data_IF_910284588308
#
_entry.id   IF_910284588308
#
_cell.length_a   1.000
_cell.length_b   1.000
_cell.length_c   1.000
_cell.angle_alpha   90.00
_cell.angle_beta   90.00
_cell.angle_gamma   90.00
#
_symmetry.space_group_name_H-M   'P 1'
#
loop_
_entity.id
_entity.type
_entity.pdbx_description
1 polymer ?
#
# COMPACT_ATOMS: atom_id res chain seq x y z
N UNK A 1 -2.46 -16.64 12.81
CA UNK A 1 -2.40 -15.41 12.58
C UNK A 1 -1.31 -15.54 11.53
N UNK A 2 0.02 -16.08 11.62
CA UNK A 2 1.37 -16.17 10.70
C UNK A 2 0.65 -16.99 8.96
N UNK A 3 -0.12 -18.12 8.91
CA UNK A 3 -0.26 -18.76 7.90
C UNK A 3 -1.65 -18.13 6.65
N UNK A 4 -1.58 -16.94 6.86
CA UNK A 4 -2.78 -15.90 6.03
C UNK A 4 -1.03 -15.58 5.18
N UNK A 5 -0.44 -15.50 5.99
CA UNK A 5 0.97 -15.09 4.97
C UNK A 5 2.02 -15.99 4.43
N UNK A 6 1.51 -17.35 4.89
CA UNK A 6 2.11 -18.14 4.24
C UNK A 6 1.95 -18.76 3.00
N UNK A 7 0.88 -18.41 2.16
CA UNK A 7 0.15 -18.68 1.27
C UNK A 7 0.55 -17.47 0.53
N UNK A 8 1.44 -17.38 -0.99
CA UNK A 8 1.82 -16.30 -0.97
C UNK A 8 1.00 -15.12 -1.92
N UNK A 9 -0.26 -16.50 -2.78
CA UNK A 9 -1.16 -15.56 -3.37
C UNK A 9 -1.88 -14.88 -2.52
N UNK A 10 -2.39 -15.25 -1.00
CA UNK A 10 -2.87 -14.01 -0.06
C UNK A 10 -2.26 -13.07 -0.17
N UNK A 11 -1.13 -13.26 0.17
CA UNK A 11 -0.08 -11.93 0.32
C UNK A 11 -0.32 -11.03 -0.94
N UNK A 12 -0.30 -11.90 -2.17
CA UNK A 12 -0.44 -10.56 -3.38
C UNK A 12 -2.19 -9.88 -3.37
N UNK A 13 -2.73 -10.76 -2.74
CA UNK A 13 -3.89 -9.83 -2.65
C UNK A 13 -3.95 -8.80 -1.73
N UNK A 14 -3.88 -9.03 -0.72
CA UNK A 14 -3.38 -8.11 0.12
C UNK A 14 -2.69 -6.92 0.14
N UNK A 15 -1.60 -7.25 -0.70
CA UNK A 15 -0.56 -6.00 -1.25
C UNK A 15 -1.38 -5.20 -2.48
N UNK A 16 -2.28 -5.95 -3.17
CA UNK A 16 -2.65 -5.32 -3.99
C UNK A 16 -3.77 -4.26 -3.44
N UNK A 17 -4.51 -4.58 -2.09
CA UNK A 17 -5.68 -3.89 -1.26
C UNK A 17 -4.67 -2.72 -0.48
N UNK A 18 -3.37 -3.18 -0.03
CA UNK A 18 -2.32 -2.17 0.66
C UNK A 18 -2.07 -0.80 -0.68
N UNK A 19 -1.94 -1.70 -1.34
CA UNK A 19 -1.25 -0.54 -2.56
C UNK A 19 -2.73 0.65 -2.73
N UNK A 20 -4.07 0.00 -3.04
CA UNK A 20 -5.16 0.61 -3.49
C UNK A 20 -5.99 1.53 -2.45
N UNK A 21 -5.31 0.94 -1.27
CA UNK A 21 -6.06 1.83 -0.19
C UNK A 21 -4.60 3.05 0.37
N UNK A 22 -3.20 2.80 -0.01
CA UNK A 22 -2.20 3.65 0.21
C UNK A 22 -2.22 5.15 -0.65
N UNK A 23 -2.71 4.31 -2.20
CA UNK A 23 -3.22 5.36 -3.39
C UNK A 23 -4.16 6.35 -3.13
N UNK A 24 -5.31 5.78 -2.67
CA UNK A 24 -6.12 6.21 -2.52
C UNK A 24 -6.36 8.02 -1.36
N UNK A 25 -5.58 7.13 0.05
CA UNK A 25 -5.30 8.05 0.91
C UNK A 25 -4.38 8.83 0.73
N UNK A 26 -3.26 8.54 -0.30
CA UNK A 26 -1.92 10.18 -1.10
C UNK A 26 -3.18 10.62 -1.89
N UNK A 27 -3.99 10.36 -2.40
CA UNK A 27 -4.47 11.09 -3.43
C UNK A 27 -5.59 12.18 -2.60
N UNK A 28 -6.33 11.83 -1.56
CA UNK A 28 -7.14 12.47 -0.90
C UNK A 28 -6.15 13.17 0.42
N UNK A 29 -5.13 13.07 0.98
CA UNK A 29 -4.06 14.19 1.46
C UNK A 29 -3.18 14.92 0.42
N UNK A 30 -2.93 14.48 -0.67
CA UNK A 30 -2.78 15.82 -1.55
C UNK A 30 -4.07 16.79 -2.05
N UNK A 31 -5.05 16.26 -2.34
CA UNK A 31 -6.24 17.16 -2.28
C UNK A 31 -6.41 18.38 -1.53
N UNK A 32 -6.42 17.57 -0.11
CA UNK A 32 -7.28 18.20 1.03
C UNK A 32 -6.15 19.17 1.60
N UNK A 33 -4.38 18.48 1.92
CA UNK A 33 -3.74 19.31 1.82
C UNK A 33 -3.39 20.70 1.59
N UNK A 34 -3.24 20.66 0.22
CA UNK A 34 -2.57 21.50 -1.54
C UNK A 34 -2.97 21.99 -2.14
N UNK A 35 -4.32 21.33 -2.34
CA UNK A 35 -5.11 21.73 -3.69
C UNK A 35 -6.64 22.31 -3.16
N UNK A 36 -7.02 21.93 -1.95
CA UNK A 36 -8.06 22.37 -1.69
C UNK A 36 -8.15 23.68 -0.71
N UNK A 37 -8.42 24.92 -1.33
CA UNK A 37 -8.42 26.48 -0.90
C UNK A 37 -9.32 26.58 0.34
N UNK A 38 -10.32 25.49 0.78
CA UNK A 38 -11.71 26.30 1.72
C UNK A 38 -11.06 26.51 2.91
N UNK A 39 -11.76 26.54 4.15
CA UNK A 39 -11.32 27.07 5.70
C UNK A 39 -11.03 25.66 5.96
N UNK A 40 -10.33 24.84 6.43
CA UNK A 40 -10.17 23.60 7.23
C UNK A 40 -9.66 24.35 8.92
N UNK A 41 -10.13 23.63 9.24
CA UNK A 41 -9.33 23.56 10.93
C UNK A 41 -8.08 23.03 10.93
N UNK A 42 -7.15 23.48 11.65
CA UNK A 42 -5.70 23.00 11.64
C UNK A 42 -5.61 21.92 12.37
N UNK A 43 -6.68 21.25 12.82
CA UNK A 43 -6.56 19.72 13.25
C UNK A 43 -7.22 18.71 11.72
N UNK A 44 -8.18 19.41 10.85
CA UNK A 44 -7.76 18.84 9.40
C UNK A 44 -7.02 18.70 8.60
N UNK A 45 -6.28 19.89 8.51
CA UNK A 45 -5.38 20.37 7.89
C UNK A 45 -3.89 19.17 8.32
N UNK A 46 -3.70 19.53 9.46
CA UNK A 46 -2.45 18.20 9.88
C UNK A 46 -3.01 16.49 9.63
N UNK A 47 -4.01 16.50 9.92
CA UNK A 47 -4.19 15.20 8.96
C UNK A 47 -4.21 15.11 7.86
N UNK A 48 -5.19 15.59 6.87
CA UNK A 48 -4.26 15.95 5.48
C UNK A 48 -3.13 15.44 4.99
N UNK A 49 -2.23 16.43 5.99
CA UNK A 49 -1.18 15.97 5.59
C UNK A 49 -0.37 14.52 6.04
N UNK A 50 -0.56 14.21 7.46
CA UNK A 50 -0.71 13.41 7.73
C UNK A 50 -1.00 12.01 7.06
N UNK A 51 -1.89 11.90 6.30
CA UNK A 51 -2.11 11.23 4.82
C UNK A 51 -1.39 11.35 3.99
N UNK A 52 -0.96 12.30 3.18
CA UNK A 52 0.45 12.41 2.56
C UNK A 52 1.77 11.70 3.06
N UNK A 53 1.78 11.07 4.33
CA UNK A 53 3.02 10.52 5.06
C UNK A 53 2.50 9.11 4.85
N UNK A 54 1.46 8.97 5.30
CA UNK A 54 0.64 7.29 5.56
C UNK A 54 0.72 7.03 4.45
N UNK A 55 0.36 7.27 3.68
CA UNK A 55 -0.23 7.50 1.78
C UNK A 55 1.58 6.15 0.98
N UNK A 56 2.20 7.53 0.98
CA UNK A 56 3.37 6.70 0.34
C UNK A 56 4.15 5.59 1.01
N UNK A 57 4.03 5.67 2.37
CA UNK A 57 4.64 4.58 3.13
C UNK A 57 3.66 3.25 3.19
N UNK A 58 2.36 3.42 3.34
CA UNK A 58 1.34 2.23 2.57
C UNK A 58 1.66 1.46 1.72
N UNK A 59 1.91 2.17 0.65
CA UNK A 59 2.17 2.16 -0.63
C UNK A 59 3.66 1.48 -0.85
N UNK A 60 4.51 1.85 -0.40
CA UNK A 60 6.08 1.26 -0.36
C UNK A 60 6.05 -0.12 0.68
N UNK A 61 5.07 -0.49 1.30
CA UNK A 61 5.00 -1.67 2.15
C UNK A 61 3.88 -2.82 0.96
N UNK A 62 3.18 -1.76 0.67
CA UNK A 62 2.20 -3.17 -0.24
C UNK A 62 2.98 -3.38 -1.43
N UNK A 63 3.79 -2.58 -2.19
CA UNK A 63 4.92 -2.83 -3.34
C UNK A 63 5.76 -4.01 -3.12
N UNK A 64 6.60 -3.76 -1.60
CA UNK A 64 7.72 -4.98 -1.51
C UNK A 64 6.86 -6.46 -1.13
N UNK A 65 5.39 -5.85 -0.36
CA UNK A 65 5.05 -7.23 -0.21
C UNK A 65 4.49 -7.64 -1.31
N UNK A 66 4.00 -7.26 -2.40
CA UNK A 66 3.86 -7.65 -3.96
C UNK A 66 4.90 -8.48 -4.62
N UNK A 67 6.35 -7.84 -4.79
CA UNK A 67 7.05 -8.08 -5.31
C UNK A 67 8.12 -9.42 -4.09
N UNK A 68 7.85 -9.83 -3.08
CA UNK A 68 8.24 -10.78 -1.98
C UNK A 68 6.71 -12.01 -2.55
N UNK A 69 5.87 -11.44 -2.78
CA UNK A 69 4.88 -12.80 -3.26
C UNK A 69 5.25 -13.11 -4.37
N UNK A 70 5.61 -12.45 -5.63
CA UNK A 70 5.60 -12.81 -7.29
C UNK A 70 6.74 -13.87 -7.01
N UNK A 71 7.91 -13.34 -6.49
CA UNK A 71 9.43 -14.08 -6.50
C UNK A 71 8.92 -15.36 -5.18
N UNK A 72 8.29 -15.39 -4.63
CA UNK A 72 7.79 -16.67 -3.85
C UNK A 72 7.08 -17.60 -5.10
N UNK A 73 5.99 -16.87 -5.72
CA UNK A 73 4.96 -17.38 -7.14
C UNK A 73 5.77 -18.39 -8.54
N UNK A 74 6.80 -17.41 -8.21
CA UNK A 74 7.88 -17.90 -9.92
C UNK A 74 8.58 -19.11 -9.44
N UNK A 75 8.79 -19.31 -7.97
CA UNK A 75 9.79 -20.37 -7.44
C UNK A 75 9.36 -21.71 -8.17
N UNK A 76 8.53 -22.11 -7.95
CA UNK A 76 8.17 -23.46 -8.48
C UNK A 76 8.28 -24.25 -9.67
N UNK A 77 8.28 -22.98 -10.54
CA UNK A 77 9.04 -23.34 -12.19
C UNK A 77 10.44 -23.62 -12.59
N UNK A 78 11.10 -23.13 -12.16
CA UNK A 78 12.84 -23.46 -11.76
C UNK A 78 13.23 -24.29 -11.31
N UNK A 79 12.56 -25.01 -10.20
CA UNK A 79 13.08 -26.26 -9.97
C UNK A 79 12.53 -27.74 -10.14
N UNK A 80 11.63 -27.42 -11.12
CA UNK A 80 10.96 -28.56 -12.13
C UNK A 80 11.59 -28.59 -13.38
N UNK A 81 12.28 -28.26 -13.71
CA UNK A 81 13.02 -27.76 -15.12
C UNK A 81 14.22 -28.32 -15.58
N UNK A 82 15.05 -28.38 -13.95
CA UNK A 82 15.96 -28.38 -13.46
C UNK A 82 16.54 -30.30 -13.14
#
# INVERSE_FOLDING_TARGET
MFHFFSNPQNVLQLSSRVLGVGLAMLLMGIYGAYLYDGHLSILALVSLHAMTIVGPTLLKIGYVMRLLSQHRLSKPLAGALA
#
